data_IF_904088791082
#
_entry.id   IF_904088791082
#
_cell.length_a   1.000
_cell.length_b   1.000
_cell.length_c   1.000
_cell.angle_alpha   90.00
_cell.angle_beta   90.00
_cell.angle_gamma   90.00
#
_symmetry.space_group_name_H-M   'P 1'
#
loop_
_entity.id
_entity.type
_entity.pdbx_description
1 polymer ?
#
# COMPACT_ATOMS: atom_id res chain seq x y z
N UNK A 1 -11.07 -7.38 -16.54
CA UNK A 1 -10.10 -8.52 -15.80
C UNK A 1 -9.08 -7.72 -15.12
N UNK A 2 -8.88 -8.62 -13.42
CA UNK A 2 -8.01 -8.99 -12.52
C UNK A 2 -6.90 -9.46 -13.09
N UNK A 3 -5.92 -9.16 -13.84
CA UNK A 3 -4.49 -9.77 -14.26
C UNK A 3 -3.96 -9.62 -12.62
N UNK A 4 -3.78 -11.10 -12.57
CA UNK A 4 -2.98 -11.38 -10.68
C UNK A 4 -1.34 -10.58 -10.98
N UNK A 5 -1.30 -9.94 -9.69
CA UNK A 5 -0.06 -9.64 -9.55
C UNK A 5 0.84 -10.56 -9.76
N UNK A 6 1.20 -11.82 -9.84
CA UNK A 6 2.13 -12.97 -10.03
C UNK A 6 2.18 -13.09 -11.69
N UNK A 7 1.27 -12.57 -12.34
CA UNK A 7 1.94 -12.63 -13.93
C UNK A 7 2.75 -12.17 -14.44
N UNK A 8 3.11 -10.76 -13.68
CA UNK A 8 4.45 -9.83 -14.25
C UNK A 8 5.42 -10.35 -13.88
N UNK A 9 6.04 -11.16 -13.14
CA UNK A 9 7.37 -12.51 -12.70
C UNK A 9 7.79 -13.19 -13.80
N UNK A 10 8.62 -13.25 -14.36
CA UNK A 10 9.69 -14.74 -14.20
C UNK A 10 9.08 -15.34 -13.74
N UNK A 11 9.02 -16.69 -14.40
CA UNK A 11 9.21 -18.07 -12.98
C UNK A 11 10.05 -18.10 -12.09
N UNK A 12 11.22 -17.27 -12.54
CA UNK A 12 12.53 -17.35 -11.15
C UNK A 12 11.90 -17.11 -10.50
N UNK A 13 11.19 -14.99 -10.68
CA UNK A 13 10.89 -14.35 -9.37
C UNK A 13 9.88 -14.67 -8.73
N UNK A 14 8.65 -15.45 -9.52
CA UNK A 14 7.40 -16.27 -9.09
C UNK A 14 8.39 -17.25 -7.66
N UNK A 15 9.02 -18.12 -8.31
CA UNK A 15 9.39 -19.05 -7.30
C UNK A 15 10.38 -18.84 -5.81
N UNK A 16 10.51 -17.84 -6.60
CA UNK A 16 11.73 -16.51 -5.29
C UNK A 16 10.40 -16.13 -4.47
N UNK A 17 9.83 -15.86 -4.96
CA UNK A 17 8.45 -14.97 -4.23
C UNK A 17 7.39 -16.08 -3.45
N UNK A 18 7.45 -17.58 -4.03
CA UNK A 18 6.48 -18.61 -3.47
C UNK A 18 7.10 -19.17 -2.32
N UNK A 19 8.73 -19.47 -2.69
CA UNK A 19 9.52 -19.73 -1.47
C UNK A 19 9.39 -18.93 -0.08
N UNK A 20 9.23 -17.78 -0.39
CA UNK A 20 9.00 -16.60 0.94
C UNK A 20 7.89 -17.02 1.58
N UNK A 21 6.52 -17.46 0.79
CA UNK A 21 5.15 -17.05 1.12
C UNK A 21 5.07 -18.39 1.88
N UNK A 22 6.41 -19.60 2.07
CA UNK A 22 6.30 -20.38 3.00
C UNK A 22 6.54 -20.30 4.52
N UNK A 23 6.95 -18.73 4.80
CA UNK A 23 7.30 -18.39 6.23
C UNK A 23 6.57 -17.29 6.41
N UNK A 24 5.45 -17.22 5.62
CA UNK A 24 4.82 -15.71 6.44
C UNK A 24 3.02 -16.03 6.45
N UNK A 25 2.44 -16.99 6.72
CA UNK A 25 1.43 -17.46 7.04
C UNK A 25 1.08 -17.17 8.43
N UNK A 26 2.28 -16.62 9.25
CA UNK A 26 1.61 -16.15 10.02
C UNK A 26 0.57 -14.40 10.50
N UNK A 27 -0.73 -15.01 10.37
CA UNK A 27 -1.66 -13.24 10.45
C UNK A 27 -0.99 -12.64 11.56
N UNK A 28 -0.13 -13.04 12.06
CA UNK A 28 0.22 -12.13 13.33
C UNK A 28 1.68 -11.27 13.40
N UNK A 29 2.56 -11.52 11.75
CA UNK A 29 3.22 -10.70 11.54
C UNK A 29 2.93 -9.02 10.79
N UNK A 30 3.11 -8.23 11.98
CA UNK A 30 2.77 -6.59 11.55
C UNK A 30 3.74 -6.47 9.75
N UNK A 31 2.72 -5.77 8.98
CA UNK A 31 3.00 -5.29 7.93
C UNK A 31 4.00 -3.98 8.18
N UNK A 32 4.75 -3.82 8.68
CA UNK A 32 5.93 -2.82 9.18
C UNK A 32 6.97 -2.31 7.83
N UNK A 33 6.60 -2.89 7.02
CA UNK A 33 7.80 -2.57 5.92
C UNK A 33 6.93 -1.48 4.98
N UNK A 34 7.08 -0.41 4.01
CA UNK A 34 6.80 -0.24 2.64
C UNK A 34 7.40 0.45 1.88
N UNK A 35 7.49 0.33 0.13
CA UNK A 35 8.22 0.80 -0.59
C UNK A 35 8.22 1.86 -0.63
N UNK A 36 9.05 3.31 -0.45
CA UNK A 36 8.72 4.26 -1.22
C UNK A 36 9.31 4.64 -2.43
N UNK A 37 8.41 5.34 -3.08
CA UNK A 37 9.03 4.99 -4.85
C UNK A 37 9.50 6.84 -5.06
N UNK A 38 8.71 7.65 -4.83
CA UNK A 38 8.75 8.85 -5.16
C UNK A 38 8.25 10.22 -3.83
N UNK A 39 8.49 11.53 -3.58
CA UNK A 39 8.01 12.01 -2.94
C UNK A 39 7.06 13.44 -4.09
N UNK A 40 6.01 14.12 -4.04
CA UNK A 40 5.79 15.33 -5.07
C UNK A 40 5.16 16.10 -4.34
N UNK A 41 5.47 17.47 -4.83
CA UNK A 41 4.58 18.52 -4.13
C UNK A 41 3.29 18.54 -4.70
N UNK A 42 3.06 17.98 -5.87
CA UNK A 42 1.87 18.09 -6.75
C UNK A 42 1.15 16.72 -6.31
N UNK A 43 -0.10 16.97 -6.47
CA UNK A 43 -0.97 15.20 -6.13
C UNK A 43 -1.38 14.70 -7.49
N UNK A 44 -1.13 15.95 -8.76
CA UNK A 44 -1.39 14.80 -9.91
C UNK A 44 -0.30 14.18 -10.61
N UNK A 45 1.18 14.84 -10.06
CA UNK A 45 2.21 14.01 -10.06
C UNK A 45 2.18 12.38 -9.39
N UNK A 46 1.83 12.59 -8.23
CA UNK A 46 1.67 10.90 -7.77
C UNK A 46 0.71 10.45 -7.82
N UNK A 47 -0.16 10.93 -8.56
CA UNK A 47 -1.66 9.91 -9.26
C UNK A 47 -0.71 9.54 -10.56
N UNK A 48 -0.14 9.99 -11.04
CA UNK A 48 0.32 9.82 -12.81
C UNK A 48 0.98 8.23 -12.25
N UNK A 49 2.42 8.65 -11.58
CA UNK A 49 3.52 7.67 -11.09
C UNK A 49 2.51 6.59 -10.62
N UNK A 50 1.59 6.72 -9.51
CA UNK A 50 0.45 5.59 -9.04
C UNK A 50 0.27 4.93 -10.23
N UNK A 51 -0.43 5.22 -11.20
CA UNK A 51 -1.18 4.79 -12.20
C UNK A 51 -0.25 3.90 -13.21
N UNK A 52 0.74 4.38 -13.35
CA UNK A 52 1.85 3.93 -13.87
C UNK A 52 2.27 3.08 -13.50
N UNK A 53 2.49 3.12 -12.22
CA UNK A 53 2.95 1.91 -11.47
C UNK A 53 1.98 0.45 -11.13
N UNK A 54 0.93 0.84 -11.29
CA UNK A 54 -0.15 -0.15 -11.43
C UNK A 54 -0.75 -0.73 -12.18
N UNK A 55 -0.45 0.07 -13.99
CA UNK A 55 -0.26 -0.68 -15.61
C UNK A 55 0.81 -1.37 -15.26
N UNK A 56 1.63 -1.42 -14.39
CA UNK A 56 3.18 -2.43 -14.61
C UNK A 56 2.97 -3.43 -13.46
N UNK A 57 1.66 -3.77 -13.00
CA UNK A 57 1.70 -4.87 -12.01
C UNK A 57 1.92 -4.65 -10.41
N UNK A 58 2.19 -3.63 -10.63
CA UNK A 58 2.40 -2.97 -8.40
C UNK A 58 1.64 -2.65 -7.89
N UNK A 59 1.13 -2.86 -6.54
CA UNK A 59 0.29 -2.78 -5.71
C UNK A 59 0.81 -1.27 -5.05
N UNK A 60 0.54 -0.17 -6.23
CA UNK A 60 0.75 1.17 -5.94
C UNK A 60 -0.42 1.95 -5.31
N UNK A 61 0.05 2.74 -4.33
CA UNK A 61 -0.76 3.83 -3.97
C UNK A 61 0.01 5.06 -3.43
N UNK A 62 -0.96 6.27 -3.23
CA UNK A 62 0.24 7.44 -2.75
C UNK A 62 -1.11 7.82 -1.59
N UNK A 63 -0.18 8.90 -0.60
CA UNK A 63 -0.87 9.38 0.53
C UNK A 63 -0.49 10.76 0.61
N UNK A 64 -0.48 11.95 0.85
CA UNK A 64 -0.34 13.15 1.34
C UNK A 64 -0.10 12.55 3.03
N UNK A 65 1.51 13.52 3.31
CA UNK A 65 1.90 13.24 4.53
C UNK A 65 1.94 14.39 5.03
N UNK A 66 1.61 14.55 6.08
CA UNK A 66 1.99 16.04 6.86
C UNK A 66 3.33 16.13 7.50
N UNK A 67 4.00 17.26 6.96
CA UNK A 67 5.64 17.58 6.97
C UNK A 67 5.62 18.57 8.16
N UNK A 68 4.85 19.64 8.14
CA UNK A 68 4.79 20.99 9.07
C UNK A 68 3.41 20.57 9.69
N UNK A 69 3.16 22.01 9.95
CA UNK A 69 1.63 22.71 10.52
C UNK A 69 0.93 22.81 8.80
N UNK A 70 1.81 23.55 7.82
CA UNK A 70 1.63 23.88 6.68
C UNK A 70 2.13 23.62 5.50
N UNK A 71 2.52 22.64 5.72
CA UNK A 71 3.26 21.80 4.47
C UNK A 71 2.97 20.10 4.45
N UNK A 72 2.42 19.75 3.73
CA UNK A 72 2.09 18.69 3.10
C UNK A 72 3.13 18.16 1.84
N UNK A 73 3.44 16.58 1.41
CA UNK A 73 3.95 16.23 0.09
C UNK A 73 3.43 14.75 -0.15
N UNK A 74 3.29 14.51 -1.61
CA UNK A 74 2.45 12.95 -1.55
C UNK A 74 3.77 12.66 -2.04
N UNK A 75 3.30 10.88 -1.36
CA UNK A 75 4.32 10.07 -1.56
C UNK A 75 3.22 8.95 -2.06
N UNK A 76 4.48 8.44 -3.08
CA UNK A 76 3.85 7.38 -3.80
C UNK A 76 5.11 6.27 -3.15
N UNK A 77 3.69 4.81 -2.54
CA UNK A 77 3.96 3.45 -2.03
C UNK A 77 3.80 2.26 -3.32
N UNK A 78 4.59 1.54 -2.63
CA UNK A 78 4.48 0.36 -3.19
C UNK A 78 4.05 -1.18 -2.32
N UNK A 79 3.36 -1.86 -2.06
CA UNK A 79 2.69 -2.90 -1.36
C UNK A 79 3.40 -2.50 0.07
N UNK A 80 2.61 -3.13 1.27
CA UNK A 80 3.29 -3.48 2.61
C UNK A 80 3.82 -5.00 2.85
N UNK A 81 4.85 -5.09 3.77
CA UNK A 81 5.64 -6.25 3.56
C UNK A 81 6.14 -6.37 5.27
N UNK A 82 5.74 -7.59 5.83
CA UNK A 82 6.35 -8.31 6.90
C UNK A 82 7.89 -8.21 7.68
N UNK A 83 8.57 -8.66 6.21
CA UNK A 83 10.13 -8.68 5.91
C UNK A 83 10.93 -7.45 5.45
N UNK A 84 11.93 -6.83 6.22
CA UNK A 84 12.84 -6.04 5.30
C UNK A 84 12.99 -7.12 3.95
N UNK A 85 13.55 -8.29 4.01
CA UNK A 85 14.14 -8.91 2.68
C UNK A 85 13.07 -9.07 1.80
N UNK A 86 11.90 -9.68 1.74
CA UNK A 86 10.95 -9.28 1.39
C UNK A 86 10.39 -8.10 0.65
N UNK A 87 10.51 -7.03 1.28
CA UNK A 87 10.67 -5.76 0.52
C UNK A 87 11.53 -5.20 -0.28
N UNK A 88 12.68 -5.73 0.10
CA UNK A 88 14.45 -5.29 -0.90
C UNK A 88 14.32 -5.87 -2.15
N UNK A 89 13.63 -7.21 -2.10
CA UNK A 89 13.34 -8.04 -3.59
C UNK A 89 12.54 -6.97 -4.52
N UNK A 90 11.52 -6.67 -3.97
CA UNK A 90 10.42 -5.70 -4.64
C UNK A 90 11.31 -4.66 -5.16
N UNK A 91 11.95 -3.56 -4.65
CA UNK A 91 12.69 -2.84 -4.51
C UNK A 91 13.60 -3.27 -6.01
N UNK A 92 14.22 -4.45 -5.82
CA UNK A 92 15.21 -4.85 -6.95
C UNK A 92 14.90 -4.84 -8.22
N UNK A 93 13.26 -5.18 -8.19
CA UNK A 93 12.65 -5.24 -9.62
C UNK A 93 12.22 -4.02 -10.15
N UNK A 94 11.26 -3.16 -9.03
CA UNK A 94 11.42 -1.64 -9.12
C UNK A 94 12.30 -1.03 -9.82
N UNK A 95 13.55 -1.24 -9.20
CA UNK A 95 15.14 -0.29 -9.85
C UNK A 95 15.14 -0.69 -11.20
N UNK A 96 14.66 -1.97 -11.77
CA UNK A 96 15.01 -1.81 -13.31
C UNK A 96 13.73 -1.81 -13.96
N UNK A 97 13.29 -0.61 -13.95
CA UNK A 97 11.87 -0.02 -14.32
C UNK A 97 12.45 1.32 -14.07
N UNK A 98 12.38 2.29 -15.52
CA UNK A 98 12.23 3.69 -15.62
C UNK A 98 12.16 4.56 -14.42
N UNK A 99 11.04 4.03 -14.10
CA UNK A 99 10.37 5.16 -13.11
C UNK A 99 10.49 4.77 -11.28
N UNK A 100 11.38 3.47 -11.47
CA UNK A 100 11.98 2.61 -9.87
C UNK A 100 12.99 3.13 -9.51
N UNK A 101 13.67 4.31 -9.87
CA UNK A 101 15.58 4.40 -9.63
C UNK A 101 15.60 5.20 -8.42
N UNK A 102 14.51 5.86 -7.50
CA UNK A 102 14.72 5.94 -5.87
C UNK A 102 13.82 5.26 -5.23
N UNK A 103 13.20 3.89 -5.32
CA UNK A 103 12.47 2.85 -4.84
C UNK A 103 13.55 2.71 -3.64
N UNK A 104 13.05 3.04 -2.66
CA UNK A 104 13.61 2.23 -1.10
C UNK A 104 12.53 1.69 -0.11
N UNK A 105 12.62 0.47 0.85
CA UNK A 105 12.46 -0.03 1.46
C UNK A 105 12.54 0.98 2.65
N UNK A 106 11.22 1.32 3.33
CA UNK A 106 11.20 1.81 4.40
C UNK A 106 10.17 1.57 5.80
N UNK A 107 10.49 1.71 7.00
CA UNK A 107 9.97 1.03 7.98
C UNK A 107 8.79 1.91 8.64
N UNK A 108 7.96 2.16 7.65
CA UNK A 108 6.88 2.90 8.18
C UNK A 108 5.42 2.23 8.74
N UNK A 109 5.53 1.74 9.93
CA UNK A 109 4.49 0.59 10.14
C UNK A 109 3.09 1.20 10.70
N UNK A 110 2.68 2.13 10.74
CA UNK A 110 1.58 2.90 10.65
C UNK A 110 0.50 3.16 9.31
N UNK A 111 -0.78 2.64 9.22
CA UNK A 111 -1.87 3.21 8.17
C UNK A 111 -2.85 3.30 8.90
N UNK A 112 -4.37 3.90 8.14
CA UNK A 112 -5.14 4.42 8.28
C UNK A 112 -6.21 3.52 7.42
N UNK A 113 -7.09 2.37 8.71
CA UNK A 113 -8.08 1.79 8.08
C UNK A 113 -9.28 1.87 8.28
N UNK A 114 -9.65 1.88 6.59
CA UNK A 114 -11.12 2.43 6.38
C UNK A 114 -12.08 1.29 6.13
N UNK A 115 -11.72 0.28 6.56
CA UNK A 115 -12.92 -0.94 6.25
C UNK A 115 -11.87 -2.09 6.58
N UNK A 116 -12.61 -3.18 7.24
CA UNK A 116 -12.69 -4.68 7.00
C UNK A 116 -13.86 -5.25 6.32
N UNK A 117 -13.56 -5.42 4.94
CA UNK A 117 -15.09 -6.15 4.27
C UNK A 117 -14.71 -7.70 4.44
N UNK A 118 -16.11 -8.29 4.60
CA UNK A 118 -16.26 -9.43 4.51
C UNK A 118 -15.51 -10.20 3.26
N UNK A 119 -15.83 -9.74 2.07
CA UNK A 119 -15.30 -10.02 0.87
C UNK A 119 -14.82 -9.06 -0.01
N UNK A 120 -13.76 -9.91 -1.25
CA UNK A 120 -12.98 -9.26 -1.76
C UNK A 120 -13.91 -8.04 -2.81
N UNK A 121 -15.15 -8.44 -2.66
CA UNK A 121 -15.84 -7.27 -3.97
C UNK A 121 -16.98 -6.43 -3.08
N UNK A 122 -16.67 -6.38 -1.48
CA UNK A 122 -16.90 -5.14 -0.74
C UNK A 122 -15.83 -4.15 -0.74
N UNK A 123 -14.42 -4.97 -0.54
CA UNK A 123 -13.15 -4.04 -0.07
C UNK A 123 -13.48 -3.80 -1.65
N UNK A 124 -13.34 -4.22 -3.06
CA UNK A 124 -12.68 -3.38 -3.67
C UNK A 124 -14.30 -2.70 -4.16
N UNK A 125 -15.37 -2.14 -3.70
CA UNK A 125 -16.01 -0.82 -3.77
C UNK A 125 -15.29 -0.29 -2.94
N UNK A 126 -15.09 -0.21 -1.51
CA UNK A 126 -14.12 0.64 -0.86
C UNK A 126 -13.44 1.27 -1.50
N UNK A 127 -12.51 0.66 -2.27
CA UNK A 127 -11.39 1.15 -2.85
C UNK A 127 -12.10 2.02 -4.34
N UNK A 128 -12.67 1.85 -4.53
CA UNK A 128 -13.30 2.62 -5.52
C UNK A 128 -14.02 3.94 -5.62
N UNK A 129 -14.51 3.91 -4.19
CA UNK A 129 -15.03 4.65 -3.59
C UNK A 129 -14.30 5.96 -3.02
N UNK A 130 -13.14 5.54 -2.45
CA UNK A 130 -11.99 5.78 -2.24
C UNK A 130 -11.32 6.70 -3.38
N UNK A 131 -11.18 5.88 -4.72
CA UNK A 131 -11.02 6.76 -5.72
C UNK A 131 -12.05 7.93 -6.54
N UNK A 132 -13.01 7.69 -6.48
CA UNK A 132 -13.81 8.42 -7.21
C UNK A 132 -13.53 10.00 -6.55
N UNK A 133 -13.33 10.05 -4.76
CA UNK A 133 -13.47 10.94 -4.30
C UNK A 133 -11.56 11.69 -4.23
N UNK A 134 -10.82 10.99 -5.12
CA UNK A 134 -9.67 11.01 -5.44
C UNK A 134 -8.43 10.81 -3.99
N UNK A 135 -9.08 9.95 -3.26
CA UNK A 135 -8.01 9.20 -2.90
C UNK A 135 -7.41 7.65 -2.98
N UNK A 136 -6.25 7.22 -2.21
CA UNK A 136 -5.86 6.21 -2.59
C UNK A 136 -6.02 4.84 -1.68
N UNK A 137 -6.00 3.76 -1.66
CA UNK A 137 -6.43 2.94 -1.12
C UNK A 137 -5.10 1.46 -1.24
N UNK A 138 -5.18 1.07 -0.11
CA UNK A 138 -4.47 -0.27 -0.67
C UNK A 138 -5.20 -2.07 -0.07
N UNK A 139 -5.41 -2.91 -0.88
CA UNK A 139 -6.33 -3.75 0.11
C UNK A 139 -4.85 -5.14 0.22
N UNK A 140 -5.14 -4.78 1.66
CA UNK A 140 -4.27 -6.20 2.66
C UNK A 140 -5.36 -7.12 2.97
N UNK A 141 -4.81 -8.52 2.39
CA UNK A 141 -5.47 -9.83 2.58
C UNK A 141 -4.54 -10.89 3.39
N UNK A 142 -5.08 -11.39 4.40
CA UNK A 142 -4.52 -12.00 5.75
C UNK A 142 -5.17 -13.22 5.17
N UNK A 143 -4.72 -14.04 6.00
CA UNK A 143 -5.69 -15.22 6.77
C UNK A 143 -5.04 -15.81 7.91
N UNK A 144 -6.13 -16.08 8.60
CA UNK A 144 -5.83 -16.76 10.01
C UNK A 144 -6.81 -17.95 10.62
N UNK A 145 -6.57 -18.78 11.37
CA UNK A 145 -7.00 -19.72 11.61
C UNK A 145 -8.01 -19.37 13.26
N UNK A 146 -9.13 -19.55 13.35
CA UNK A 146 -10.34 -20.71 12.67
C UNK A 146 -10.67 -19.25 11.65
N UNK A 147 -10.60 -18.10 11.43
CA UNK A 147 -11.92 -17.18 11.30
C UNK A 147 -11.67 -17.20 9.20
N UNK A 148 -10.48 -17.53 8.89
CA UNK A 148 -9.92 -18.02 7.40
C UNK A 148 -9.59 -16.61 6.44
N UNK A 149 -9.54 -15.84 5.40
CA UNK A 149 -9.47 -14.85 4.71
C UNK A 149 -9.87 -13.28 5.15
N UNK A 150 -9.42 -12.65 5.55
CA UNK A 150 -9.76 -11.51 6.00
C UNK A 150 -9.24 -10.36 5.20
N UNK A 151 -10.04 -9.42 4.63
CA UNK A 151 -9.82 -8.29 3.87
C UNK A 151 -10.12 -7.06 4.41
N UNK A 152 -8.94 -6.20 4.17
CA UNK A 152 -8.70 -4.89 5.51
C UNK A 152 -8.45 -3.89 4.19
N UNK A 153 -9.23 -2.49 4.20
CA UNK A 153 -8.69 -1.63 2.81
C UNK A 153 -7.79 -0.55 4.12
N UNK A 154 -6.67 -0.21 3.82
CA UNK A 154 -5.73 0.46 4.21
C UNK A 154 -5.90 1.93 3.54
N UNK A 155 -5.51 3.14 3.98
CA UNK A 155 -4.39 4.52 3.21
C UNK A 155 -3.62 4.60 4.10
N UNK A 156 -2.49 4.99 3.11
CA UNK A 156 -0.85 5.91 3.44
C UNK A 156 -0.22 5.10 4.06
N UNK A 157 0.68 5.44 4.20
CA UNK A 157 1.79 4.46 5.08
C UNK A 157 2.33 5.75 5.73
N UNK A 158 2.49 5.84 7.20
CA UNK A 158 3.22 6.75 8.27
C UNK A 158 4.30 6.54 8.85
N UNK A 159 4.53 7.01 9.40
CA UNK A 159 6.07 7.20 10.55
C UNK A 159 5.65 7.22 11.82
N UNK A 160 4.95 8.74 11.59
CA UNK A 160 4.06 9.02 12.93
C UNK A 160 2.78 9.17 13.38
N UNK A 161 1.91 8.96 13.78
CA UNK A 161 0.78 9.35 13.83
C UNK A 161 0.30 10.99 13.74
N UNK A 162 1.30 11.91 13.44
CA UNK A 162 1.21 13.17 13.61
C UNK A 162 0.77 13.23 11.96
N UNK A 163 2.01 12.54 11.43
CA UNK A 163 1.71 12.33 9.78
C UNK A 163 0.64 12.07 9.25
N UNK A 164 0.04 11.23 9.90
CA UNK A 164 -2.00 10.58 8.85
C UNK A 164 -2.66 12.29 9.23
N UNK A 165 -2.22 13.03 10.12
CA UNK A 165 -3.47 13.83 10.82
C UNK A 165 -4.05 14.68 9.61
N UNK A 166 -3.43 14.84 8.67
CA UNK A 166 -4.31 15.59 7.51
C UNK A 166 -5.16 14.57 6.40
N UNK A 167 -4.44 13.21 6.06
CA UNK A 167 -5.07 11.87 5.70
C UNK A 167 -6.70 11.80 6.95
N UNK A 168 -6.58 11.61 7.87
CA UNK A 168 -7.58 11.55 8.87
C UNK A 168 -8.57 12.57 8.23
N UNK A 169 -8.81 14.00 8.38
CA UNK A 169 -9.24 15.29 8.10
C UNK A 169 -10.29 15.01 6.57
N UNK A 170 -9.11 14.32 5.82
CA UNK A 170 -9.67 14.23 4.48
C UNK A 170 -10.47 12.79 4.31
N UNK A 171 -10.49 12.17 4.58
CA UNK A 171 -11.31 10.80 4.88
C UNK A 171 -12.67 11.07 6.11
N UNK A 172 -12.70 11.89 6.64
CA UNK A 172 -13.68 12.36 7.58
C UNK A 172 -14.17 13.40 6.55
N UNK A 173 -13.82 13.97 6.11
CA UNK A 173 -14.26 15.19 4.78
C UNK A 173 -14.89 14.53 3.83
N UNK A 174 -14.82 12.95 3.39
CA UNK A 174 -15.81 12.64 2.26
C UNK A 174 -16.83 11.44 2.64
N UNK A 175 -16.74 12.09 4.34
CA UNK A 175 -17.70 10.40 5.18
C UNK A 175 -16.73 9.13 5.03
N UNK A 176 -15.56 8.54 5.29
CA UNK A 176 -14.77 7.62 6.00
C UNK A 176 -14.44 7.58 7.09
N UNK A 177 -14.81 6.81 7.78
CA UNK A 177 -14.12 6.26 9.39
C UNK A 177 -12.66 6.02 8.72
N UNK A 178 -11.63 6.60 9.42
CA UNK A 178 -10.19 6.50 9.01
C UNK A 178 -9.98 5.63 10.58
N UNK A 179 -9.51 4.88 11.01
CA UNK A 179 -8.85 4.06 12.08
C UNK A 179 -7.00 3.92 12.25
N UNK A 180 -6.48 4.70 13.09
CA UNK A 180 -4.62 4.49 12.92
C UNK A 180 -4.26 2.93 13.34
N UNK A 181 -4.23 2.58 12.82
CA UNK A 181 -3.67 0.95 13.07
C UNK A 181 -2.27 1.14 12.37
N UNK A 182 -1.60 -0.29 13.11
CA UNK A 182 -0.12 -1.00 12.51
C UNK A 182 -1.06 -2.18 11.53
N UNK A 183 -1.18 -2.16 10.86
CA UNK A 183 -1.47 -3.55 10.07
C UNK A 183 -0.49 -4.40 9.71
#
# INVERSE_FOLDING_TARGET
>A
RGENFYEWFSQTEKQELENDVGDSVNADKALSFVIHVSSHSKKTAALSLTNQLRENGFDAYWAPVRMSADTFIYRVYVGRFSGWNQAHRVVRILRKKPFGGHATAIPYSLALKVGEPDSLQDARMILESLRKVGLSGLLLVSYSEPLGIHFRVVVGAFKKAYNATWMLEQLAQFGFAGELISP
#
